data_IF_727291737205
#
_entry.id   IF_727291737205
#
_cell.length_a   1.000
_cell.length_b   1.000
_cell.length_c   1.000
_cell.angle_alpha   90.00
_cell.angle_beta   90.00
_cell.angle_gamma   90.00
#
_symmetry.space_group_name_H-M   'P 1'
#
loop_
_entity.id
_entity.type
_entity.pdbx_description
1 polymer ?
#
# COMPACT_ATOMS: atom_id res chain seq x y z
N UNK A 1 42.80 -22.10 48.35
CA UNK A 1 42.95 -20.88 49.05
C UNK A 1 43.34 -20.05 48.87
N UNK A 2 42.54 -18.52 49.33
CA UNK A 2 42.63 -17.28 48.31
C UNK A 2 42.00 -17.04 47.26
N UNK A 3 40.48 -16.73 47.99
CA UNK A 3 39.90 -15.28 48.85
C UNK A 3 40.33 -13.79 48.04
N UNK A 4 39.38 -13.62 47.17
CA UNK A 4 38.86 -11.97 47.55
C UNK A 4 40.03 -11.20 47.62
N UNK A 5 40.19 -10.21 46.20
CA UNK A 5 40.53 -8.95 46.52
C UNK A 5 39.46 -8.08 45.03
N UNK A 6 39.05 -6.83 45.75
CA UNK A 6 38.18 -5.82 45.18
C UNK A 6 38.90 -5.29 43.99
N UNK A 7 39.02 -4.59 43.45
CA UNK A 7 39.34 -3.04 42.66
C UNK A 7 37.82 -2.40 41.96
N UNK A 8 37.28 -1.72 42.20
CA UNK A 8 36.83 -0.97 41.55
C UNK A 8 37.30 0.08 40.40
N UNK A 9 37.29 -0.50 39.18
CA UNK A 9 36.95 1.01 38.62
C UNK A 9 36.13 1.75 37.88
N UNK A 10 35.29 2.80 38.56
CA UNK A 10 34.46 3.47 37.99
C UNK A 10 35.37 4.35 37.46
N UNK A 11 35.13 5.17 35.99
CA UNK A 11 34.46 6.52 35.78
C UNK A 11 34.42 6.99 34.32
N UNK A 12 33.16 7.18 33.94
CA UNK A 12 33.08 7.94 33.12
C UNK A 12 33.36 8.26 31.70
N UNK A 13 32.57 8.64 30.52
CA UNK A 13 32.11 9.57 30.54
C UNK A 13 30.65 9.11 29.19
N UNK A 14 29.23 9.72 29.69
CA UNK A 14 28.31 10.16 28.79
C UNK A 14 28.67 11.18 27.82
N UNK A 15 28.59 10.89 26.66
CA UNK A 15 27.97 12.14 24.99
C UNK A 15 27.15 10.84 23.90
N UNK A 16 26.48 11.14 23.36
CA UNK A 16 25.05 11.72 23.99
C UNK A 16 24.12 11.19 23.52
N UNK A 17 23.32 11.57 23.69
CA UNK A 17 21.71 11.12 23.74
C UNK A 17 21.50 11.74 22.58
N UNK A 18 20.26 11.48 21.72
CA UNK A 18 19.94 12.42 20.33
C UNK A 18 20.21 12.04 18.97
N UNK A 19 19.56 10.86 18.64
CA UNK A 19 19.30 11.38 17.47
C UNK A 19 17.77 10.17 17.11
N UNK A 20 16.77 10.86 17.64
CA UNK A 20 15.42 10.69 17.09
C UNK A 20 14.93 11.13 15.83
N UNK A 21 14.56 10.40 14.84
CA UNK A 21 13.81 10.73 13.65
C UNK A 21 14.87 10.86 12.22
N UNK A 22 15.78 10.19 12.15
CA UNK A 22 15.19 10.28 10.66
C UNK A 22 14.98 8.37 10.29
N UNK A 23 13.46 8.01 10.20
CA UNK A 23 13.25 7.73 9.13
C UNK A 23 13.51 7.70 7.80
N UNK A 24 14.42 7.26 7.68
CA UNK A 24 15.11 7.41 6.19
C UNK A 24 13.82 6.70 5.42
N UNK A 25 12.84 7.74 4.54
CA UNK A 25 12.25 7.63 3.69
C UNK A 25 12.97 6.31 2.47
N UNK A 26 12.79 5.10 2.51
CA UNK A 26 12.63 3.91 1.60
C UNK A 26 11.60 4.26 0.66
N UNK A 27 11.69 5.14 -0.03
CA UNK A 27 10.70 5.58 -1.27
C UNK A 27 11.85 4.88 -2.36
N UNK A 28 11.54 3.31 -2.53
CA UNK A 28 12.65 2.77 -3.29
C UNK A 28 12.12 2.81 -5.13
N UNK A 29 11.40 4.10 -5.64
CA UNK A 29 11.53 4.23 -6.81
C UNK A 29 11.54 5.73 -7.04
N UNK A 30 12.50 6.04 -7.80
CA UNK A 30 12.79 7.68 -8.41
C UNK A 30 13.47 6.97 -10.04
N UNK A 31 12.62 6.87 -10.93
CA UNK A 31 12.42 6.49 -12.00
C UNK A 31 11.28 6.48 -12.89
N UNK A 32 11.60 7.88 -14.18
CA UNK A 32 10.27 8.30 -14.53
C UNK A 32 9.45 7.42 -15.57
N UNK A 33 10.17 6.26 -16.25
CA UNK A 33 9.28 5.53 -17.27
C UNK A 33 9.59 3.95 -17.16
N UNK A 34 9.53 3.10 -15.28
CA UNK A 34 9.50 2.03 -15.44
C UNK A 34 8.50 1.93 -14.96
N UNK A 35 6.83 1.61 -15.53
CA UNK A 35 6.03 0.86 -14.18
C UNK A 35 6.93 0.00 -13.09
N UNK A 36 5.91 0.80 -11.68
CA UNK A 36 6.04 -0.38 -10.70
C UNK A 36 5.61 -1.04 -10.43
N UNK A 37 4.46 -1.92 -10.60
CA UNK A 37 3.98 -2.65 -11.07
C UNK A 37 3.41 -3.58 -12.61
N UNK A 38 3.80 -4.44 -12.59
CA UNK A 38 3.91 -4.92 -14.46
C UNK A 38 3.46 -6.45 -14.81
N UNK A 39 2.57 -7.10 -13.95
CA UNK A 39 2.59 -8.23 -13.85
C UNK A 39 2.17 -9.23 -15.77
N UNK A 40 2.87 -10.03 -16.21
CA UNK A 40 2.19 -10.54 -17.54
C UNK A 40 0.76 -10.48 -17.54
N UNK A 41 0.29 -10.45 -18.58
CA UNK A 41 -1.12 -10.70 -18.69
C UNK A 41 -1.60 -11.77 -17.97
N UNK A 42 -1.31 -12.82 -18.68
CA UNK A 42 -1.37 -14.15 -18.47
C UNK A 42 -1.61 -14.85 -16.90
N UNK A 43 -0.57 -13.36 -16.00
CA UNK A 43 -0.55 -13.55 -14.46
C UNK A 43 -1.61 -12.99 -13.59
N UNK A 44 -2.50 -12.23 -14.53
CA UNK A 44 -3.46 -11.16 -13.88
C UNK A 44 -4.80 -12.24 -13.30
N UNK A 45 -5.39 -12.55 -12.09
CA UNK A 45 -6.32 -12.92 -12.12
C UNK A 45 -7.57 -11.66 -11.96
N UNK A 46 -8.61 -11.82 -12.91
CA UNK A 46 -9.04 -10.99 -13.57
C UNK A 46 -10.47 -10.39 -11.89
N UNK A 47 -10.54 -11.40 -11.15
CA UNK A 47 -11.37 -10.85 -10.02
C UNK A 47 -10.82 -10.30 -9.60
N UNK A 48 -9.17 -10.17 -8.61
CA UNK A 48 -8.85 -9.58 -8.29
C UNK A 48 -8.40 -8.25 -8.61
N UNK A 49 -8.05 -8.26 -9.78
CA UNK A 49 -7.63 -6.98 -10.76
C UNK A 49 -8.90 -5.71 -10.73
N UNK A 50 -10.17 -6.73 -11.30
CA UNK A 50 -11.22 -5.82 -11.40
C UNK A 50 -11.99 -5.16 -10.18
N UNK A 51 -11.54 -5.60 -9.16
CA UNK A 51 -12.46 -5.41 -7.82
C UNK A 51 -10.98 -3.88 -7.35
N UNK A 52 -10.34 -4.57 -7.80
CA UNK A 52 -9.01 -3.91 -6.98
C UNK A 52 -9.04 -1.89 -8.06
N UNK A 53 -9.13 -2.32 -9.50
CA UNK A 53 -9.53 -1.20 -10.25
C UNK A 53 -10.86 -0.11 -9.71
N UNK A 54 -11.53 -1.09 -9.39
CA UNK A 54 -13.01 -0.09 -9.71
C UNK A 54 -13.27 0.07 -8.35
N UNK A 55 -12.63 -0.37 -7.00
CA UNK A 55 -12.48 0.37 -5.62
C UNK A 55 -11.78 1.72 -6.26
N UNK A 56 -10.54 1.28 -6.54
CA UNK A 56 -9.56 2.60 -6.72
C UNK A 56 -10.36 3.53 -7.51
N UNK A 57 -10.41 3.06 -8.40
CA UNK A 57 -11.69 4.19 -9.09
C UNK A 57 -13.03 5.12 -8.95
N UNK A 58 -13.43 4.29 -8.06
CA UNK A 58 -14.94 4.86 -6.72
C UNK A 58 -13.82 6.04 -5.78
N UNK A 59 -12.94 5.17 -5.67
CA UNK A 59 -12.44 6.64 -3.88
C UNK A 59 -11.87 7.33 -4.53
N UNK A 60 -10.98 7.42 -6.01
CA UNK A 60 -9.88 8.53 -6.02
C UNK A 60 -10.39 9.43 -7.34
N UNK A 61 -11.47 9.22 -8.31
CA UNK A 61 -12.00 10.02 -9.27
C UNK A 61 -12.58 11.14 -8.65
N UNK A 62 -11.63 12.17 -9.27
CA UNK A 62 -11.45 14.00 -9.08
C UNK A 62 -10.37 14.04 -8.29
N UNK A 63 -9.78 12.70 -7.42
CA UNK A 63 -8.16 13.43 -6.55
C UNK A 63 -7.29 13.33 -6.89
N UNK A 64 -7.15 12.56 -8.40
CA UNK A 64 -6.11 11.97 -9.05
C UNK A 64 -5.90 13.21 -10.01
N UNK A 65 -4.82 14.06 -10.08
CA UNK A 65 -4.95 15.20 -11.49
C UNK A 65 -3.13 14.44 -11.92
N UNK A 66 -2.87 15.16 -13.12
CA UNK A 66 -1.44 14.98 -13.63
C UNK A 66 0.14 14.75 -12.80
N UNK A 67 0.00 15.48 -11.60
CA UNK A 67 0.89 15.81 -10.39
C UNK A 67 0.77 15.09 -9.33
N UNK A 68 -0.06 13.71 -9.68
CA UNK A 68 -0.29 13.22 -8.42
C UNK A 68 0.77 11.82 -8.39
N UNK A 69 1.57 11.64 -7.90
CA UNK A 69 2.71 10.64 -7.14
C UNK A 69 2.01 9.23 -7.50
N UNK A 70 1.89 8.44 -8.55
CA UNK A 70 0.83 7.32 -8.90
C UNK A 70 1.61 6.10 -8.55
N UNK A 71 3.14 6.36 -8.79
CA UNK A 71 4.24 5.40 -8.68
C UNK A 71 4.53 5.17 -7.35
N UNK A 72 4.78 6.17 -6.37
CA UNK A 72 4.65 6.22 -5.30
C UNK A 72 3.30 5.53 -4.29
N UNK A 73 1.86 6.04 -5.11
CA UNK A 73 0.89 5.56 -4.37
C UNK A 73 0.99 3.59 -4.56
N UNK A 74 1.16 3.22 -5.45
CA UNK A 74 1.22 1.88 -6.15
C UNK A 74 2.59 1.32 -5.40
N UNK A 75 3.71 1.37 -4.98
CA UNK A 75 4.30 1.30 -4.15
C UNK A 75 4.05 1.12 -2.68
N UNK A 76 3.52 2.16 -2.13
CA UNK A 76 2.60 2.18 -0.90
C UNK A 76 1.51 0.24 -0.96
N UNK A 77 0.41 0.26 -1.91
CA UNK A 77 0.12 -0.80 -1.64
C UNK A 77 0.87 -2.14 -1.71
N UNK A 78 1.25 -1.90 -2.86
CA UNK A 78 1.98 -3.33 -2.98
C UNK A 78 2.60 -3.44 -2.09
N UNK A 79 3.32 -2.99 -1.18
CA UNK A 79 4.29 -2.93 0.26
C UNK A 79 3.46 -3.72 1.21
N UNK A 80 2.40 -3.06 1.24
CA UNK A 80 1.16 -3.71 2.23
C UNK A 80 0.95 -4.98 1.97
N UNK A 81 0.37 -5.04 0.49
CA UNK A 81 -0.07 -6.67 0.26
C UNK A 81 1.14 -7.60 0.30
N UNK A 82 2.73 -7.35 0.46
CA UNK A 82 3.62 -7.98 1.47
C UNK A 82 3.99 -7.52 1.89
N UNK A 83 3.47 -7.21 2.91
CA UNK A 83 3.37 -7.27 4.35
C UNK A 83 5.05 -6.99 4.73
N UNK A 84 5.44 -5.62 3.96
CA UNK A 84 6.73 -4.75 4.52
C UNK A 84 6.37 -3.70 5.08
N UNK A 85 5.31 -3.63 5.15
CA UNK A 85 4.98 -1.84 6.48
C UNK A 85 4.85 -2.58 7.78
N UNK A 86 6.29 -1.99 8.09
CA UNK A 86 6.32 -2.14 9.66
C UNK A 86 5.50 -1.31 10.56
N UNK A 87 5.34 0.13 10.36
CA UNK A 87 4.54 0.90 10.63
C UNK A 87 3.15 0.46 11.25
N UNK A 88 2.28 0.84 12.27
CA UNK A 88 1.14 0.40 12.67
C UNK A 88 0.07 1.23 11.62
N UNK A 89 -0.74 1.16 11.50
CA UNK A 89 -2.28 1.83 10.25
C UNK A 89 -2.35 3.19 11.34
N UNK A 90 -2.73 3.07 12.32
CA UNK A 90 -2.90 4.30 13.15
C UNK A 90 -1.83 5.35 13.19
N UNK A 91 -0.68 5.32 13.29
CA UNK A 91 0.70 5.83 12.93
C UNK A 91 0.39 6.73 11.76
N UNK A 92 0.35 6.07 10.43
CA UNK A 92 0.10 6.10 9.61
C UNK A 92 -0.95 7.48 9.23
N UNK A 93 -2.05 6.77 9.91
CA UNK A 93 -3.07 8.20 9.84
C UNK A 93 -2.65 9.33 10.29
N UNK A 94 -2.76 8.79 11.60
CA UNK A 94 -1.94 10.32 12.47
C UNK A 94 -1.20 11.30 11.66
N UNK A 95 -0.18 10.64 11.01
CA UNK A 95 0.69 11.24 10.13
C UNK A 95 0.20 12.50 9.31
N UNK A 96 -0.39 11.35 8.00
CA UNK A 96 -0.90 11.84 7.05
C UNK A 96 -2.20 12.88 7.13
N UNK A 97 -2.58 12.90 8.47
CA UNK A 97 -3.47 14.45 9.13
C UNK A 97 -3.19 15.38 9.43
N UNK A 98 -1.59 15.22 10.31
CA UNK A 98 -1.25 16.55 10.57
C UNK A 98 -0.54 17.40 9.84
N UNK A 99 -0.50 16.74 8.68
CA UNK A 99 0.04 17.82 7.27
C UNK A 99 1.42 17.94 7.23
N UNK A 100 1.62 18.54 6.68
CA UNK A 100 3.10 19.27 6.48
C UNK A 100 3.97 18.65 5.63
N UNK A 101 3.62 16.89 4.74
CA UNK A 101 4.72 16.57 4.02
C UNK A 101 4.97 16.75 2.60
N UNK A 102 5.87 15.91 2.35
CA UNK A 102 6.10 15.41 0.97
C UNK A 102 5.11 15.38 0.28
N UNK A 103 4.58 15.35 -0.82
CA UNK A 103 3.14 15.15 -1.62
C UNK A 103 3.95 13.67 -2.17
N UNK A 104 4.93 13.20 -2.41
CA UNK A 104 5.34 11.66 -2.44
C UNK A 104 5.20 10.86 -1.51
N UNK A 105 5.44 11.45 -0.19
CA UNK A 105 5.11 10.86 0.70
C UNK A 105 4.00 9.97 1.39
N UNK A 106 3.38 11.59 1.04
CA UNK A 106 1.84 11.87 1.43
C UNK A 106 1.15 10.64 0.38
N UNK A 107 1.46 10.58 -0.65
CA UNK A 107 0.74 9.32 -2.05
C UNK A 107 1.57 8.37 -1.57
N UNK A 108 2.75 7.64 -1.08
CA UNK A 108 3.25 6.76 -0.67
C UNK A 108 2.53 5.67 0.14
N UNK A 109 1.95 6.66 1.55
CA UNK A 109 1.20 6.40 2.54
C UNK A 109 -0.51 6.34 2.67
N UNK A 110 -0.95 7.03 1.36
CA UNK A 110 -2.16 6.82 0.79
C UNK A 110 -2.34 5.59 0.39
N UNK A 111 -1.86 5.15 -0.18
CA UNK A 111 -1.28 3.89 -1.46
C UNK A 111 -1.70 2.67 -0.22
N UNK A 112 -0.79 2.94 1.06
CA UNK A 112 -0.68 1.82 2.11
C UNK A 112 -2.19 1.65 2.80
N UNK A 113 -2.90 2.86 3.17
CA UNK A 113 -4.48 2.85 3.42
C UNK A 113 -5.37 2.93 2.64
N UNK A 114 -5.09 2.67 1.57
CA UNK A 114 -5.72 2.72 0.28
C UNK A 114 -5.85 0.77 0.39
N UNK A 115 -4.95 0.12 0.44
CA UNK A 115 -4.95 -1.55 0.00
C UNK A 115 -5.07 -1.75 1.52
N UNK A 116 -4.88 -1.68 2.46
CA UNK A 116 -5.29 -1.91 3.96
C UNK A 116 -6.74 -2.05 4.11
N UNK A 117 -7.65 -0.66 3.70
CA UNK A 117 -9.01 -0.60 4.15
C UNK A 117 -9.36 -1.54 2.75
N UNK A 118 -8.79 -1.73 1.54
CA UNK A 118 -9.55 -2.85 0.42
C UNK A 118 -9.49 -4.09 0.88
N UNK A 119 -8.53 -4.42 1.69
CA UNK A 119 -8.01 -5.99 2.31
C UNK A 119 -8.98 -5.89 3.61
N UNK A 120 -9.28 -5.25 4.27
CA UNK A 120 -10.02 -4.70 5.76
C UNK A 120 -11.38 -5.56 4.96
N UNK A 121 -12.05 -4.69 4.00
CA UNK A 121 -13.27 -4.66 3.74
C UNK A 121 -13.79 -6.27 3.02
N UNK A 122 -12.78 -6.85 2.07
CA UNK A 122 -12.49 -8.41 1.86
C UNK A 122 -12.37 -9.54 3.04
N UNK A 123 -12.00 -8.73 4.00
CA UNK A 123 -11.90 -9.59 5.06
C UNK A 123 -13.30 -9.41 6.07
N UNK A 124 -14.14 -8.47 6.08
CA UNK A 124 -15.38 -8.56 6.46
C UNK A 124 -16.56 -9.10 5.49
N UNK A 125 -16.70 -9.41 4.04
CA UNK A 125 -17.13 -9.83 3.26
C UNK A 125 -17.67 -11.49 3.65
N UNK A 126 -16.99 -11.90 3.79
CA UNK A 126 -16.81 -13.10 4.50
C UNK A 126 -15.20 -13.42 5.09
N UNK A 127 -15.41 -14.43 6.26
CA UNK A 127 -14.01 -15.00 6.66
C UNK A 127 -12.84 -14.88 5.41
N UNK A 128 -13.02 -15.75 4.42
CA UNK A 128 -12.55 -16.13 3.37
C UNK A 128 -12.50 -15.76 2.48
N UNK A 129 -12.79 -14.75 2.32
CA UNK A 129 -12.74 -13.75 1.08
C UNK A 129 -11.41 -13.87 0.90
N UNK A 130 -10.40 -13.22 1.59
CA UNK A 130 -9.30 -12.81 1.28
C UNK A 130 -8.37 -13.79 0.63
N UNK A 131 -8.62 -14.82 1.29
CA UNK A 131 -7.81 -15.89 0.50
C UNK A 131 -7.75 -16.41 -1.02
N UNK A 132 -9.24 -15.87 -1.52
CA UNK A 132 -10.15 -16.20 -2.66
C UNK A 132 -8.96 -15.04 -3.63
N UNK A 133 -8.71 -14.26 -3.13
CA UNK A 133 -7.98 -12.97 -4.38
C UNK A 133 -6.62 -13.18 -4.21
N UNK A 134 -5.74 -13.13 -5.51
CA UNK A 134 -4.56 -12.37 -5.79
C UNK A 134 -3.70 -11.14 -5.99
N UNK A 135 -3.27 -10.79 -4.46
CA UNK A 135 -3.01 -9.67 -3.96
C UNK A 135 -2.11 -9.25 -4.89
N UNK A 136 -1.28 -9.81 -5.89
CA UNK A 136 -0.23 -8.82 -6.98
C UNK A 136 -1.24 -8.33 -8.09
N UNK A 137 -2.08 -9.00 -8.41
CA UNK A 137 -3.08 -9.21 -9.41
C UNK A 137 -4.19 -7.22 -9.24
N UNK A 138 -4.18 -7.64 -7.63
CA UNK A 138 -5.22 -6.15 -6.96
C UNK A 138 -4.31 -5.25 -6.74
N UNK A 139 -2.46 -5.52 -6.98
CA UNK A 139 -1.88 -4.36 -6.42
C UNK A 139 -1.74 -3.75 -8.41
N UNK A 140 -1.30 -4.40 -9.23
CA UNK A 140 -1.41 -4.69 -10.69
C UNK A 140 -3.44 -3.26 -11.00
N UNK A 141 -4.38 -4.04 -10.20
CA UNK A 141 -5.71 -2.90 -10.69
C UNK A 141 -5.16 -1.89 -10.13
N UNK A 142 -5.16 -1.73 -8.87
CA UNK A 142 -4.76 -0.56 -8.03
C UNK A 142 -3.77 0.80 -9.04
N UNK A 143 -2.74 0.40 -9.54
CA UNK A 143 -1.69 0.91 -10.13
C UNK A 143 -2.80 1.14 -11.67
N UNK A 144 -2.64 0.65 -12.48
CA UNK A 144 -3.36 0.73 -13.58
C UNK A 144 -4.89 1.98 -13.21
N UNK A 145 -5.86 1.65 -12.47
CA UNK A 145 -6.52 2.20 -11.87
C UNK A 145 -6.26 3.79 -11.24
N UNK A 146 -4.98 4.04 -11.31
CA UNK A 146 -4.46 5.62 -10.34
C UNK A 146 -3.78 5.96 -11.86
N UNK A 147 -3.43 5.05 -12.99
CA UNK A 147 -2.54 5.48 -13.88
C UNK A 147 -3.60 6.26 -14.59
N UNK A 148 -4.98 5.21 -15.10
CA UNK A 148 -6.00 5.71 -16.04
C UNK A 148 -6.89 7.12 -15.56
N UNK A 149 -6.83 7.03 -13.79
CA UNK A 149 -7.40 8.62 -13.54
C UNK A 149 -6.56 9.29 -13.37
N UNK A 150 -5.15 9.07 -13.30
CA UNK A 150 -4.29 10.47 -13.71
C UNK A 150 -4.62 10.90 -15.41
N UNK A 151 -4.35 10.05 -16.53
CA UNK A 151 -4.87 10.28 -17.83
C UNK A 151 -6.33 11.15 -18.23
N UNK A 152 -7.09 10.84 -17.27
CA UNK A 152 -8.80 10.60 -17.55
C UNK A 152 -9.09 9.81 -18.13
N UNK A 153 -8.34 8.38 -18.32
CA UNK A 153 -8.98 7.31 -19.04
C UNK A 153 -9.42 6.04 -18.28
N UNK A 154 -9.88 6.48 -16.97
CA UNK A 154 -10.16 5.62 -16.11
C UNK A 154 -11.92 4.59 -16.77
N UNK A 155 -11.51 3.53 -16.87
CA UNK A 155 -12.44 2.40 -17.76
C UNK A 155 -14.01 2.81 -16.55
N UNK A 156 -15.21 2.95 -18.23
CA UNK A 156 -16.20 3.58 -17.26
C UNK A 156 -17.08 2.21 -16.68
N UNK A 157 -18.23 2.64 -15.67
CA UNK A 157 -18.45 1.90 -14.78
C UNK A 157 -19.44 0.05 -15.16
N UNK A 158 -19.41 0.40 -17.17
CA UNK A 158 -19.54 -0.61 -17.55
C UNK A 158 -19.08 -1.72 -18.22
N UNK A 159 -17.77 -1.04 -17.97
CA UNK A 159 -16.66 -2.17 -19.05
C UNK A 159 -16.54 -3.51 -18.32
N UNK A 160 -16.85 -4.39 -19.66
CA UNK A 160 -17.48 -5.89 -19.17
C UNK A 160 -16.36 -6.86 -18.67
N UNK A 161 -15.09 -6.12 -18.77
CA UNK A 161 -13.93 -6.93 -18.15
C UNK A 161 -13.60 -6.72 -17.06
N UNK A 162 -13.96 -5.70 -16.05
CA UNK A 162 -14.05 -5.09 -14.76
C UNK A 162 -15.88 -5.61 -14.06
N UNK A 163 -16.66 -5.18 -14.69
CA UNK A 163 -17.86 -5.70 -14.15
C UNK A 163 -17.84 -7.71 -13.86
N UNK A 164 -17.22 -8.10 -15.17
CA UNK A 164 -17.81 -9.62 -14.92
C UNK A 164 -16.39 -10.18 -13.47
N UNK A 165 -15.38 -9.46 -13.36
CA UNK A 165 -14.46 -9.69 -12.42
C UNK A 165 -15.37 -9.35 -11.28
N UNK A 166 -15.37 -8.20 -11.22
CA UNK A 166 -15.97 -8.23 -9.78
C UNK A 166 -17.36 -8.70 -9.10
N UNK A 167 -18.25 -9.27 -10.30
CA UNK A 167 -19.00 -9.99 -10.05
C UNK A 167 -18.40 -11.41 -9.49
N UNK A 168 -17.75 -11.70 -10.17
CA UNK A 168 -17.13 -13.09 -9.85
C UNK A 168 -16.46 -12.97 -8.39
N UNK A 169 -15.71 -11.81 -8.17
CA UNK A 169 -15.09 -11.77 -7.02
C UNK A 169 -16.41 -12.32 -6.02
N UNK A 170 -17.37 -11.12 -5.85
CA UNK A 170 -18.58 -10.71 -5.36
C UNK A 170 -19.41 -12.47 -5.15
N UNK A 171 -19.59 -13.88 -6.29
CA UNK A 171 -20.01 -14.74 -5.79
C UNK A 171 -18.68 -15.48 -5.00
N UNK A 172 -17.39 -15.15 -5.24
CA UNK A 172 -16.83 -16.39 -5.50
C UNK A 172 -16.66 -16.26 -2.98
N UNK A 173 -17.13 -14.84 -2.68
CA UNK A 173 -16.66 -14.16 -1.20
C UNK A 173 -17.81 -14.91 -0.84
N UNK A 174 -19.40 -14.61 -1.31
CA UNK A 174 -20.39 -14.77 -0.66
C UNK A 174 -20.89 -15.97 -1.07
N UNK A 175 -21.12 -17.31 -1.78
CA UNK A 175 -21.04 -18.34 -2.20
C UNK A 175 -20.53 -19.23 -0.63
N UNK A 176 -21.43 -19.86 0.10
CA UNK A 176 -21.49 -20.71 0.94
C UNK A 176 -20.79 -22.13 0.71
#
# INVERSE_FOLDING_TARGET
>A
MFKKISVLFFTLILAGCSSWSSVTNYIPFTGNDKKVIDLDKDKIDQKSYAAAYEATVATYKGRVNENFFVDNFASGANDWYLGRILVPVKQIQDKLYTGGHDSDVYAYYSGVLHAEALQANLKRLSANCWEKVDSQSMAQGIYDAMRDLQKGEARGENDEYIVQGSEALLKACTSK
#
